data_IF_124341703470
#
_entry.id   IF_124341703470
#
_cell.length_a   1.000
_cell.length_b   1.000
_cell.length_c   1.000
_cell.angle_alpha   90.00
_cell.angle_beta   90.00
_cell.angle_gamma   90.00
#
_symmetry.space_group_name_H-M   'P 1'
#
loop_
_entity.id
_entity.type
_entity.pdbx_description
1 polymer ?
#
# COMPACT_ATOMS: atom_id res chain seq x y z
N UNK A 1 5.88 -0.86 -12.80
CA UNK A 1 4.87 -1.22 -14.12
C UNK A 1 4.91 -2.20 -15.16
N UNK A 2 6.52 -1.88 -16.01
CA UNK A 2 6.71 -2.55 -16.37
C UNK A 2 7.56 -3.72 -16.86
N UNK A 3 8.21 -3.83 -15.53
CA UNK A 3 8.55 -5.41 -15.02
C UNK A 3 7.29 -6.20 -14.79
N UNK A 4 5.73 -5.51 -14.30
CA UNK A 4 4.72 -6.47 -13.94
C UNK A 4 4.30 -6.76 -14.90
N UNK A 5 4.44 -6.36 -16.82
CA UNK A 5 4.09 -6.19 -17.61
C UNK A 5 3.70 -7.17 -18.39
N UNK A 6 4.88 -8.41 -18.70
CA UNK A 6 4.90 -9.63 -19.17
C UNK A 6 3.97 -10.38 -18.02
N UNK A 7 3.59 -10.38 -16.59
CA UNK A 7 2.57 -11.38 -16.12
C UNK A 7 0.88 -10.50 -16.17
N UNK A 8 0.34 -9.59 -15.62
CA UNK A 8 -0.48 -8.57 -15.96
C UNK A 8 -1.00 -8.55 -16.85
N UNK A 9 -0.33 -8.63 -18.39
CA UNK A 9 -1.15 -8.37 -19.48
C UNK A 9 -1.32 -9.87 -20.27
N UNK A 10 -0.72 -10.92 -19.94
CA UNK A 10 -1.47 -12.37 -20.91
C UNK A 10 -2.53 -12.37 -19.47
N UNK A 11 -2.54 -12.29 -18.21
CA UNK A 11 -3.53 -12.73 -16.92
C UNK A 11 -4.98 -12.03 -17.36
N UNK A 12 -4.63 -10.78 -17.83
CA UNK A 12 -6.16 -9.59 -17.89
C UNK A 12 -6.40 -10.03 -18.81
N UNK A 13 -5.84 -10.56 -20.28
CA UNK A 13 -6.62 -11.16 -21.39
C UNK A 13 -6.98 -12.81 -21.35
N UNK A 14 -6.31 -13.45 -20.69
CA UNK A 14 -6.96 -14.58 -20.18
C UNK A 14 -8.37 -14.35 -19.20
N UNK A 15 -7.87 -13.71 -18.34
CA UNK A 15 -9.61 -13.06 -17.42
C UNK A 15 -10.72 -12.60 -18.04
N UNK A 16 -10.28 -11.79 -19.07
CA UNK A 16 -10.79 -11.06 -19.57
C UNK A 16 -12.13 -11.30 -20.07
N UNK A 17 -13.26 -10.13 -19.65
CA UNK A 17 -14.77 -10.86 -19.54
C UNK A 17 -15.51 -11.21 -21.20
N UNK A 18 -15.80 -12.38 -21.13
CA UNK A 18 -17.02 -12.25 -22.08
C UNK A 18 -18.08 -11.79 -22.22
N UNK A 19 -18.77 -11.20 -21.71
CA UNK A 19 -19.92 -10.27 -22.34
C UNK A 19 -19.24 -8.85 -21.14
N UNK A 20 -18.63 -8.18 -21.68
CA UNK A 20 -17.82 -6.67 -21.79
C UNK A 20 -18.91 -5.78 -21.60
N UNK A 21 -20.18 -5.45 -22.11
CA UNK A 21 -21.33 -4.90 -21.63
C UNK A 21 -21.77 -5.31 -20.34
N UNK A 22 -22.12 -6.29 -19.60
CA UNK A 22 -22.25 -6.86 -18.49
C UNK A 22 -21.69 -6.06 -17.37
N UNK A 23 -20.20 -5.48 -17.53
CA UNK A 23 -19.60 -4.73 -16.73
C UNK A 23 -20.31 -3.76 -16.33
N UNK A 24 -20.33 -3.41 -14.96
CA UNK A 24 -21.22 -1.92 -14.42
C UNK A 24 -20.18 -0.83 -15.11
N UNK A 25 -20.71 0.10 -15.31
CA UNK A 25 -20.15 1.52 -15.66
C UNK A 25 -19.26 2.47 -14.75
N UNK A 26 -19.82 2.03 -13.07
CA UNK A 26 -18.97 2.17 -12.07
C UNK A 26 -17.74 1.50 -11.81
N UNK A 27 -17.27 0.10 -12.11
CA UNK A 27 -16.15 -0.90 -12.36
C UNK A 27 -15.27 0.13 -12.86
N UNK A 28 -15.57 0.27 -14.17
CA UNK A 28 -14.95 1.19 -14.84
C UNK A 28 -14.32 2.44 -14.83
N UNK A 29 -15.34 3.21 -14.40
CA UNK A 29 -15.00 4.41 -13.54
C UNK A 29 -13.96 4.26 -12.30
N UNK A 30 -14.37 3.44 -11.48
CA UNK A 30 -13.30 3.29 -10.39
C UNK A 30 -12.10 2.05 -10.81
N UNK A 31 -11.71 1.44 -11.81
CA UNK A 31 -10.20 1.43 -12.64
C UNK A 31 -9.44 2.63 -13.25
N UNK A 32 -10.38 3.43 -13.78
CA UNK A 32 -9.72 4.87 -14.28
C UNK A 32 -9.85 6.04 -13.41
N UNK A 33 -9.74 5.79 -12.01
CA UNK A 33 -10.34 6.64 -11.07
C UNK A 33 -8.85 6.10 -10.24
N UNK A 34 -8.54 4.69 -9.90
CA UNK A 34 -7.89 4.10 -9.34
C UNK A 34 -6.05 4.63 -10.15
N UNK A 35 -6.59 4.10 -11.51
CA UNK A 35 -5.23 4.16 -12.22
C UNK A 35 -4.71 5.64 -12.39
N UNK A 36 -5.70 6.72 -13.21
CA UNK A 36 -4.45 7.69 -13.47
C UNK A 36 -4.93 8.71 -11.65
N UNK A 37 -5.75 9.27 -10.65
CA UNK A 37 -5.61 9.68 -9.55
C UNK A 37 -4.59 8.76 -8.55
N UNK A 38 -4.98 7.86 -7.94
CA UNK A 38 -4.43 6.88 -7.14
C UNK A 38 -2.91 6.95 -7.49
N UNK A 39 -2.57 6.05 -8.73
CA UNK A 39 -1.59 5.29 -9.67
C UNK A 39 -0.75 6.50 -9.83
N UNK A 40 -1.06 7.12 -10.89
CA UNK A 40 -0.23 7.89 -11.68
C UNK A 40 -0.01 9.39 -10.90
N UNK A 41 -1.50 9.78 -10.52
CA UNK A 41 -1.20 11.55 -10.23
C UNK A 41 -0.84 11.59 -8.50
N UNK A 42 -0.72 10.66 -7.86
CA UNK A 42 -0.69 10.40 -6.81
C UNK A 42 0.99 10.03 -6.46
N UNK A 43 1.88 9.34 -7.44
CA UNK A 43 3.22 9.16 -7.95
C UNK A 43 3.89 10.39 -7.64
N UNK A 44 3.48 11.87 -7.79
CA UNK A 44 3.94 13.18 -7.71
C UNK A 44 3.80 13.42 -6.56
N UNK A 45 2.72 13.71 -5.66
CA UNK A 45 2.58 14.15 -3.89
C UNK A 45 3.57 13.11 -3.20
N UNK A 46 3.60 11.66 -4.11
CA UNK A 46 4.73 10.82 -3.24
C UNK A 46 6.13 11.17 -3.47
N UNK A 47 6.54 11.66 -4.32
CA UNK A 47 7.69 12.47 -4.37
C UNK A 47 8.09 13.02 -4.27
N UNK A 48 6.97 14.18 -4.23
CA UNK A 48 7.28 15.82 -3.33
C UNK A 48 7.76 15.61 -1.91
N UNK A 49 6.48 14.52 -1.49
CA UNK A 49 6.95 14.33 0.06
C UNK A 49 7.97 13.23 0.88
N UNK A 50 8.49 12.67 -0.34
CA UNK A 50 9.60 12.16 0.03
C UNK A 50 11.24 13.11 0.21
N UNK A 51 10.90 13.66 -1.07
CA UNK A 51 11.78 15.21 -1.11
C UNK A 51 11.62 15.99 0.09
N UNK A 52 10.94 16.55 0.42
CA UNK A 52 10.04 17.51 1.45
C UNK A 52 10.54 16.67 2.97
N UNK A 53 10.07 15.47 2.78
CA UNK A 53 9.75 14.91 4.38
C UNK A 53 11.28 14.05 5.23
N UNK A 54 11.81 13.36 3.79
CA UNK A 54 12.78 12.67 3.78
C UNK A 54 12.69 11.25 3.88
N UNK A 55 13.23 10.09 3.15
CA UNK A 55 12.82 8.69 2.63
C UNK A 55 12.44 8.50 4.34
N UNK A 56 13.25 8.31 5.28
CA UNK A 56 13.25 7.67 6.77
C UNK A 56 11.72 8.08 7.38
N UNK A 57 11.55 9.19 7.25
CA UNK A 57 10.50 9.67 8.08
C UNK A 57 8.67 9.31 7.42
N UNK A 58 9.04 9.37 6.26
CA UNK A 58 7.60 9.05 5.01
C UNK A 58 7.56 7.30 5.54
N UNK A 59 8.63 6.41 5.58
CA UNK A 59 8.34 5.37 5.58
C UNK A 59 8.01 5.12 7.09
N UNK A 60 8.38 6.21 8.29
CA UNK A 60 7.52 5.53 9.49
C UNK A 60 6.07 5.78 9.45
N UNK A 61 5.88 6.65 8.26
CA UNK A 61 4.11 7.54 8.35
C UNK A 61 3.60 6.45 7.55
N UNK A 62 4.53 5.87 6.68
CA UNK A 62 3.66 4.55 6.04
C UNK A 62 3.50 3.14 7.07
N UNK A 63 4.37 3.03 8.09
CA UNK A 63 4.14 2.17 9.21
C UNK A 63 2.62 2.33 9.74
N UNK A 64 2.71 3.78 10.19
CA UNK A 64 1.07 4.19 11.11
C UNK A 64 0.09 4.08 10.16
N UNK A 65 0.37 4.41 8.65
CA UNK A 65 -0.63 4.07 7.85
C UNK A 65 -1.64 3.38 7.39
N UNK A 66 -0.99 1.95 7.74
CA UNK A 66 -1.75 0.71 7.95
C UNK A 66 -2.85 1.21 9.06
N UNK A 67 -3.14 1.28 9.94
CA UNK A 67 -3.44 1.11 11.20
C UNK A 67 -4.18 2.70 11.39
N UNK A 68 -4.38 3.56 10.66
CA UNK A 68 -5.50 4.91 10.60
C UNK A 68 -5.64 4.54 9.63
N UNK A 69 -5.78 3.30 8.66
CA UNK A 69 -7.10 2.73 7.54
C UNK A 69 -7.85 1.96 8.40
N UNK A 70 -7.11 1.17 9.17
CA UNK A 70 -7.65 0.00 9.85
C UNK A 70 -9.03 1.00 10.43
N UNK A 71 -8.48 2.09 11.30
CA UNK A 71 -9.25 2.81 11.72
C UNK A 71 -10.39 3.31 11.62
N UNK A 72 -10.16 3.85 10.19
CA UNK A 72 -10.74 4.82 9.38
C UNK A 72 -11.96 3.63 8.75
N UNK A 73 -12.06 2.41 8.42
CA UNK A 73 -12.52 1.14 8.12
C UNK A 73 -14.10 1.08 8.62
N UNK A 74 -13.79 1.37 9.73
CA UNK A 74 -15.87 1.89 10.56
C UNK A 74 -16.34 3.23 9.81
N UNK A 75 -15.37 3.92 10.37
CA UNK A 75 -16.38 5.70 9.57
C UNK A 75 -16.21 5.65 8.22
N UNK A 76 -15.55 4.92 7.45
CA UNK A 76 -15.80 5.12 6.18
C UNK A 76 -16.59 4.40 5.19
N UNK A 77 -16.20 2.93 6.04
CA UNK A 77 -16.83 1.75 5.08
C UNK A 77 -17.85 1.21 5.95
N UNK A 78 -18.16 1.40 7.50
CA UNK A 78 -18.98 0.62 8.38
C UNK A 78 -18.19 -0.73 8.76
N UNK A 79 -17.09 -0.64 8.03
CA UNK A 79 -16.46 -2.40 8.90
C UNK A 79 -16.23 -1.68 10.16
N UNK A 80 -16.45 -2.57 11.23
CA UNK A 80 -16.41 -2.93 12.62
C UNK A 80 -15.06 -3.53 12.37
N UNK A 81 -13.94 -2.89 13.58
CA UNK A 81 -12.97 -4.32 13.56
C UNK A 81 -13.14 -5.33 14.66
N UNK A 82 -12.71 -6.36 14.25
CA UNK A 82 -13.17 -7.34 15.11
C UNK A 82 -12.19 -7.69 15.91
N UNK A 83 -12.08 -9.02 16.99
CA UNK A 83 -11.11 -8.57 18.30
C UNK A 83 -10.22 -9.42 17.53
N UNK A 84 -9.74 -10.38 16.11
CA UNK A 84 -9.02 -10.91 15.72
C UNK A 84 -7.82 -9.56 14.98
N UNK A 85 -8.57 -8.51 14.31
CA UNK A 85 -7.64 -7.40 13.27
C UNK A 85 -7.55 -6.46 14.91
N UNK A 86 -7.64 -6.15 15.96
CA UNK A 86 -7.27 -5.22 17.26
C UNK A 86 -6.04 -6.04 17.63
N UNK A 87 -5.88 -7.77 18.11
CA UNK A 87 -5.17 -8.21 18.51
C UNK A 87 -3.82 -8.68 17.27
N UNK A 88 -4.38 -8.41 16.10
CA UNK A 88 -2.89 -8.87 14.82
C UNK A 88 -2.51 -6.90 15.35
N UNK A 89 -3.30 -6.17 14.99
CA UNK A 89 -2.83 -4.72 14.78
C UNK A 89 -1.38 -4.53 16.42
N UNK A 90 -2.38 -4.72 17.71
CA UNK A 90 -1.65 -5.08 18.70
C UNK A 90 -0.55 -5.46 19.05
N UNK A 91 -0.19 -6.60 18.23
CA UNK A 91 0.81 -7.30 18.22
C UNK A 91 1.97 -7.28 16.73
N UNK A 92 1.57 -6.34 16.08
CA UNK A 92 2.36 -5.97 14.97
C UNK A 92 2.84 -4.69 15.69
N UNK A 93 2.36 -3.63 16.32
CA UNK A 93 2.78 -2.56 17.23
C UNK A 93 3.81 -3.06 18.13
N UNK A 94 3.14 -4.35 19.02
CA UNK A 94 4.64 -4.70 19.88
C UNK A 94 5.94 -5.41 19.28
N UNK A 95 5.98 -6.05 18.38
CA UNK A 95 6.76 -6.16 17.18
C UNK A 95 7.48 -4.92 16.91
N UNK A 96 7.05 -4.17 16.62
CA UNK A 96 7.64 -2.90 15.67
C UNK A 96 8.36 -1.89 17.16
N UNK A 97 7.71 -2.12 18.26
CA UNK A 97 8.14 -1.34 19.51
C UNK A 97 9.41 -1.82 20.64
N UNK A 98 9.62 -3.65 19.92
CA UNK A 98 10.50 -3.84 20.32
C UNK A 98 11.89 -4.13 19.08
N UNK A 99 11.40 -3.94 18.17
CA UNK A 99 12.45 -3.79 16.54
C UNK A 99 12.95 -2.74 17.12
N UNK A 100 12.49 -1.44 17.72
CA UNK A 100 13.03 0.34 17.88
C UNK A 100 14.49 -0.26 18.29
N UNK A 101 14.52 -0.71 18.93
CA UNK A 101 16.02 -0.82 19.65
C UNK A 101 17.10 -1.91 19.41
N UNK A 102 16.93 -2.62 17.92
CA UNK A 102 17.78 -3.50 17.46
C UNK A 102 19.04 -3.08 16.90
N UNK A 103 20.00 -3.11 17.39
CA UNK A 103 21.48 -2.69 16.99
C UNK A 103 21.66 -3.57 15.42
N UNK A 104 21.66 -2.36 14.42
CA UNK A 104 21.55 -2.77 12.85
C UNK A 104 23.25 -2.37 13.12
N UNK A 105 23.71 -4.17 13.32
CA UNK A 105 25.67 -4.10 13.10
C UNK A 105 25.71 -3.84 11.35
N UNK A 106 26.42 -2.75 10.91
CA UNK A 106 26.73 -2.31 9.71
C UNK A 106 27.95 -2.89 9.78
N UNK A 107 28.38 -4.19 8.84
CA UNK A 107 29.41 -4.58 8.69
C UNK A 107 30.30 -4.07 7.51
N UNK A 108 31.63 -3.77 7.99
CA UNK A 108 32.32 -2.61 7.35
C UNK A 108 32.60 -3.58 5.93
N UNK A 109 32.25 -3.05 4.78
CA UNK A 109 33.08 -3.62 3.42
C UNK A 109 34.41 -3.06 3.47
N UNK A 110 35.20 -3.99 3.64
CA UNK A 110 36.37 -3.64 3.26
C UNK A 110 36.63 -3.52 1.90
N UNK A 111 36.91 -2.30 1.63
CA UNK A 111 36.57 -1.97 0.05
C UNK A 111 38.72 -2.72 -0.32
N UNK A 112 38.49 -2.87 -1.67
CA UNK A 112 40.24 -3.11 -2.04
C UNK A 112 41.27 -1.96 -1.96
#
# INVERSE_FOLDING_TARGET
LVLALPLTLPLSVLTFPAHVAAVPAGAWAGMLYVALMSQYVGFFFWNAGLVLGGISRVSQVQLLQTFVTVGLAWPVNGEVPDLETLLFAAAVVGIVALGRGAKVRTVAVAGP
#
